data_IF_047351266056
#
_entry.id   IF_047351266056
#
_cell.length_a   1.000
_cell.length_b   1.000
_cell.length_c   1.000
_cell.angle_alpha   90.00
_cell.angle_beta   90.00
_cell.angle_gamma   90.00
#
_symmetry.space_group_name_H-M   'P 1'
#
loop_
_entity.id
_entity.type
_entity.pdbx_description
1 polymer ?
#
# COMPACT_ATOMS: atom_id res chain seq x y z
N UNK A 1 42.11 -31.09 24.05
CA UNK A 1 42.80 -30.36 23.34
C UNK A 1 43.52 -29.51 24.97
N UNK A 2 44.45 -28.67 24.25
CA UNK A 2 44.82 -27.45 25.57
C UNK A 2 44.68 -26.30 24.72
N UNK A 3 44.85 -25.25 26.11
CA UNK A 3 44.06 -23.89 25.24
C UNK A 3 45.06 -23.56 24.15
N UNK A 4 45.80 -23.44 23.58
CA UNK A 4 46.98 -22.61 22.80
C UNK A 4 46.02 -23.52 21.81
N UNK A 5 45.84 -24.91 21.23
CA UNK A 5 45.21 -25.28 20.18
C UNK A 5 43.59 -25.15 19.79
N UNK A 6 43.04 -24.74 21.17
CA UNK A 6 41.53 -24.17 20.71
C UNK A 6 41.44 -23.03 20.54
N UNK A 7 41.91 -21.93 21.05
CA UNK A 7 42.29 -20.52 20.34
C UNK A 7 42.61 -20.79 19.95
N UNK A 8 43.67 -21.06 18.95
CA UNK A 8 44.12 -21.07 17.61
C UNK A 8 42.75 -21.33 16.27
N UNK A 9 42.13 -22.69 16.63
CA UNK A 9 40.91 -23.19 16.21
C UNK A 9 40.07 -22.43 16.23
N UNK A 10 39.55 -21.35 17.44
CA UNK A 10 38.36 -20.72 17.40
C UNK A 10 38.83 -19.15 16.47
N UNK A 11 40.05 -18.49 16.72
CA UNK A 11 40.31 -17.60 15.63
C UNK A 11 40.15 -18.01 14.26
N UNK A 12 40.62 -19.05 13.97
CA UNK A 12 40.56 -19.34 12.67
C UNK A 12 39.07 -19.76 12.14
N UNK A 13 38.25 -19.65 13.26
CA UNK A 13 36.92 -20.31 12.31
C UNK A 13 35.93 -18.90 12.41
N UNK A 14 36.57 -17.56 13.73
CA UNK A 14 36.00 -16.15 13.44
C UNK A 14 36.06 -15.41 12.14
N UNK A 15 37.34 -15.70 11.36
CA UNK A 15 37.97 -14.64 10.13
C UNK A 15 37.10 -13.97 9.25
N UNK A 16 35.25 -13.94 9.53
CA UNK A 16 34.50 -12.95 8.85
C UNK A 16 34.47 -12.15 9.73
N UNK A 17 34.44 -12.25 11.12
CA UNK A 17 34.26 -11.20 12.19
C UNK A 17 35.70 -9.73 12.08
N UNK A 18 35.27 -8.59 12.44
CA UNK A 18 36.45 -7.56 12.60
C UNK A 18 37.60 -7.76 13.62
N UNK A 19 38.34 -7.49 13.84
CA UNK A 19 39.40 -8.17 14.72
C UNK A 19 39.24 -7.81 15.70
N UNK A 20 38.51 -6.35 16.51
CA UNK A 20 38.50 -6.02 17.54
C UNK A 20 37.49 -7.12 17.85
N UNK A 21 36.69 -7.47 17.29
CA UNK A 21 35.33 -8.46 18.03
C UNK A 21 35.85 -10.16 17.76
N UNK A 22 36.97 -10.05 17.11
CA UNK A 22 37.91 -11.18 17.53
C UNK A 22 38.68 -11.54 18.87
N UNK A 23 39.09 -10.48 19.24
CA UNK A 23 39.80 -10.12 20.04
C UNK A 23 39.17 -10.23 21.72
N UNK A 24 38.20 -9.59 21.32
CA UNK A 24 36.82 -9.33 22.89
C UNK A 24 36.66 -11.16 22.70
N UNK A 25 36.24 -11.42 21.88
CA UNK A 25 35.67 -13.43 22.06
C UNK A 25 36.76 -14.23 22.08
N UNK A 26 38.03 -13.82 22.17
CA UNK A 26 38.96 -14.39 22.57
C UNK A 26 39.46 -14.56 23.85
N UNK A 27 39.50 -13.24 24.31
CA UNK A 27 39.86 -13.18 25.41
C UNK A 27 38.35 -13.60 26.61
N UNK A 28 37.35 -13.09 26.26
CA UNK A 28 36.73 -14.38 27.02
C UNK A 28 36.44 -15.39 27.42
N UNK A 29 36.95 -16.48 25.91
CA UNK A 29 37.79 -17.90 26.50
C UNK A 29 38.80 -17.91 27.15
N UNK A 30 39.82 -16.88 26.75
CA UNK A 30 40.74 -17.41 28.26
C UNK A 30 40.90 -17.02 28.93
N UNK A 31 39.56 -16.26 29.62
CA UNK A 31 39.21 -16.01 31.25
C UNK A 31 38.73 -17.50 31.90
N UNK A 32 37.79 -18.11 30.63
CA UNK A 32 37.17 -19.01 30.80
C UNK A 32 38.39 -20.55 31.29
N UNK A 33 39.16 -20.78 30.15
CA UNK A 33 40.54 -21.43 30.62
C UNK A 33 41.19 -21.24 32.27
N UNK A 34 41.35 -19.83 32.33
CA UNK A 34 42.48 -19.33 33.34
C UNK A 34 41.54 -20.09 34.84
N UNK A 35 40.07 -19.65 34.95
CA UNK A 35 38.92 -19.91 35.95
C UNK A 35 38.92 -21.43 36.27
N UNK A 36 38.78 -22.21 34.81
CA UNK A 36 38.97 -24.06 35.10
C UNK A 36 40.24 -24.32 35.66
N UNK A 37 41.33 -23.88 35.06
CA UNK A 37 42.54 -23.65 36.32
C UNK A 37 42.86 -23.78 37.47
N UNK A 38 42.46 -22.48 37.67
CA UNK A 38 41.93 -22.38 39.25
C UNK A 38 41.43 -22.92 39.79
N UNK A 39 40.64 -23.63 39.09
CA UNK A 39 39.73 -24.64 40.26
C UNK A 39 40.68 -25.95 40.18
N UNK A 40 41.75 -26.54 39.87
CA UNK A 40 42.25 -27.29 39.36
C UNK A 40 41.83 -28.39 38.43
N UNK A 41 41.42 -27.49 37.09
CA UNK A 41 40.89 -29.25 36.48
C UNK A 41 42.27 -28.89 35.08
N UNK A 42 42.37 -29.87 34.83
CA UNK A 42 43.17 -30.06 33.28
C UNK A 42 42.30 -29.44 31.68
N UNK A 43 43.24 -28.98 31.12
CA UNK A 43 42.76 -27.86 30.08
C UNK A 43 41.99 -28.86 29.37
N UNK A 44 42.67 -30.37 28.83
CA UNK A 44 42.20 -31.17 27.90
C UNK A 44 39.98 -31.64 28.67
N UNK A 45 40.06 -31.35 29.83
CA UNK A 45 38.62 -31.21 30.79
C UNK A 45 37.91 -30.23 30.13
N UNK A 46 38.59 -28.56 30.29
CA UNK A 46 38.29 -27.39 29.96
C UNK A 46 37.52 -27.34 28.71
N UNK A 47 38.77 -27.62 28.00
CA UNK A 47 38.42 -27.60 26.45
C UNK A 47 36.85 -28.59 25.88
N UNK A 48 36.99 -29.93 26.67
CA UNK A 48 35.60 -30.55 26.60
C UNK A 48 34.20 -30.26 27.14
N UNK A 49 34.50 -29.23 27.55
CA UNK A 49 32.94 -28.97 28.51
C UNK A 49 32.63 -27.62 27.71
N UNK A 50 33.80 -26.85 27.16
CA UNK A 50 33.46 -25.61 26.12
C UNK A 50 32.90 -26.20 24.37
N UNK A 51 33.53 -27.26 24.19
CA UNK A 51 33.19 -27.87 23.21
C UNK A 51 34.03 -27.82 21.71
N UNK A 52 33.64 -27.56 20.96
CA UNK A 52 34.27 -27.98 19.55
C UNK A 52 34.34 -25.72 18.73
N UNK A 53 35.72 -25.29 19.02
CA UNK A 53 35.50 -23.88 18.63
C UNK A 53 35.39 -23.81 17.05
N UNK A 54 35.15 -24.65 16.31
CA UNK A 54 34.83 -24.73 15.08
C UNK A 54 33.13 -24.23 14.55
N UNK A 55 32.07 -25.01 15.89
CA UNK A 55 30.78 -24.69 15.75
C UNK A 55 30.75 -23.58 16.58
N UNK A 56 31.35 -23.56 17.73
CA UNK A 56 31.47 -22.19 18.44
C UNK A 56 31.55 -20.94 17.33
N UNK A 57 32.51 -20.80 16.40
CA UNK A 57 32.54 -19.57 15.52
C UNK A 57 31.95 -19.91 14.62
N UNK A 58 31.16 -20.66 13.93
CA UNK A 58 30.08 -20.69 12.77
C UNK A 58 28.99 -19.86 13.91
N UNK A 59 28.54 -20.70 14.88
CA UNK A 59 27.27 -20.11 15.33
C UNK A 59 27.22 -18.83 16.06
N UNK A 60 28.52 -18.17 16.12
CA UNK A 60 29.01 -16.69 16.64
C UNK A 60 28.91 -15.77 15.01
N UNK A 61 29.28 -16.25 14.37
CA UNK A 61 29.39 -15.65 12.96
C UNK A 61 27.92 -15.62 12.42
N UNK A 62 26.85 -16.84 12.49
CA UNK A 62 25.86 -17.07 12.01
C UNK A 62 24.42 -15.71 12.51
N UNK A 63 24.89 -15.55 14.20
CA UNK A 63 24.12 -14.65 14.65
C UNK A 63 24.37 -13.35 14.37
N UNK A 64 25.82 -12.97 14.33
CA UNK A 64 26.34 -11.84 13.50
C UNK A 64 25.57 -11.22 12.58
N UNK A 65 25.34 -12.16 11.21
CA UNK A 65 24.91 -12.11 9.71
C UNK A 65 23.75 -11.71 10.14
N UNK A 66 22.88 -12.25 10.89
CA UNK A 66 21.33 -12.33 11.22
C UNK A 66 21.04 -11.29 11.97
N UNK A 67 21.76 -10.57 13.22
CA UNK A 67 21.64 -9.76 13.57
C UNK A 67 22.04 -8.11 12.69
N UNK A 68 23.00 -9.12 11.74
CA UNK A 68 22.69 -7.24 10.68
C UNK A 68 21.78 -7.23 9.52
N UNK A 69 21.57 -8.48 9.35
CA UNK A 69 20.55 -8.07 8.84
C UNK A 69 19.22 -7.76 8.84
N UNK A 70 18.87 -7.06 9.96
CA UNK A 70 17.82 -6.14 10.41
C UNK A 70 17.84 -5.06 10.74
N UNK A 71 19.26 -4.58 10.06
CA UNK A 71 19.80 -3.18 10.28
C UNK A 71 19.69 -2.60 9.06
N UNK A 72 19.03 -2.56 8.23
CA UNK A 72 18.74 -2.04 6.57
C UNK A 72 18.04 -1.35 6.37
N UNK A 73 17.25 -0.97 7.49
CA UNK A 73 16.77 0.48 7.47
C UNK A 73 17.31 1.64 7.73
N UNK A 74 17.97 2.11 6.52
CA UNK A 74 18.22 3.58 7.04
C UNK A 74 16.85 4.48 6.79
N UNK A 75 16.85 5.32 8.23
CA UNK A 75 16.07 5.97 8.49
C UNK A 75 15.48 7.00 6.85
N UNK A 76 16.41 7.37 5.83
CA UNK A 76 16.27 8.07 4.92
C UNK A 76 16.13 7.12 3.40
N UNK A 77 15.64 5.99 3.92
CA UNK A 77 15.36 4.91 2.83
C UNK A 77 14.09 4.94 3.70
N UNK A 78 13.48 4.80 4.69
CA UNK A 78 11.98 4.84 4.94
C UNK A 78 11.42 5.89 4.94
N UNK A 79 12.13 7.45 4.47
CA UNK A 79 11.48 8.72 4.96
C UNK A 79 11.25 8.90 2.94
N UNK A 80 12.05 8.52 2.22
CA UNK A 80 11.77 7.97 0.52
C UNK A 80 10.70 7.11 0.57
N UNK A 81 10.37 6.07 0.71
CA UNK A 81 9.26 4.88 0.72
C UNK A 81 7.97 5.99 1.10
N UNK A 82 7.96 6.45 2.28
CA UNK A 82 6.90 6.88 2.76
C UNK A 82 6.40 8.25 2.01
N UNK A 83 6.96 9.13 1.68
CA UNK A 83 7.07 10.18 0.52
C UNK A 83 6.48 9.15 -0.61
N UNK A 84 6.93 7.84 -1.06
CA UNK A 84 6.43 7.86 -2.37
C UNK A 84 5.27 7.24 -2.27
N UNK A 85 4.85 6.61 -1.19
CA UNK A 85 3.70 6.07 -0.82
C UNK A 85 2.61 7.39 -0.31
N UNK A 86 2.84 7.88 0.08
CA UNK A 86 2.29 9.52 -0.08
C UNK A 86 1.62 9.87 -1.30
N UNK A 87 2.67 10.02 -2.67
CA UNK A 87 2.86 10.75 -3.48
C UNK A 87 2.24 9.56 -4.54
N UNK A 88 1.95 8.56 -4.06
CA UNK A 88 1.44 7.21 -5.43
C UNK A 88 0.13 7.68 -4.80
N UNK A 89 -0.71 8.05 -2.97
CA UNK A 89 -1.99 8.08 -2.40
C UNK A 89 -2.23 9.48 -3.61
N UNK A 90 -1.92 10.04 -3.22
CA UNK A 90 -2.48 11.36 -3.88
C UNK A 90 -2.59 11.55 -5.17
N UNK A 91 -1.54 11.00 -6.47
CA UNK A 91 -2.06 10.76 -7.53
C UNK A 91 -2.70 10.00 -8.10
N UNK A 92 -3.12 8.57 -7.24
CA UNK A 92 -3.88 8.09 -7.62
C UNK A 92 -5.29 8.53 -7.21
N UNK A 93 -5.17 9.35 -6.36
CA UNK A 93 -6.75 9.82 -6.12
C UNK A 93 -7.03 10.87 -7.05
N UNK A 94 -6.01 12.21 -7.30
CA UNK A 94 -6.48 12.94 -8.78
C UNK A 94 -6.49 12.21 -9.93
N UNK A 95 -6.17 11.38 -10.00
CA UNK A 95 -5.96 10.78 -11.34
C UNK A 95 -7.29 9.48 -11.67
N UNK A 96 -8.11 9.15 -10.06
CA UNK A 96 -8.89 8.30 -10.44
C UNK A 96 -10.34 8.98 -10.00
N UNK A 97 -10.26 9.92 -9.37
CA UNK A 97 -11.22 10.38 -8.17
C UNK A 97 -11.45 11.47 -9.42
N UNK A 98 -10.89 12.18 -10.01
CA UNK A 98 -11.04 13.51 -10.54
C UNK A 98 -11.92 13.49 -11.89
N UNK A 99 -11.95 12.27 -13.07
CA UNK A 99 -12.50 11.65 -13.37
C UNK A 99 -13.93 10.83 -13.74
N UNK A 100 -13.81 10.44 -12.43
CA UNK A 100 -14.96 9.60 -11.74
C UNK A 100 -15.74 10.80 -11.25
N UNK A 101 -15.53 12.28 -10.21
CA UNK A 101 -16.40 13.19 -10.19
C UNK A 101 -17.20 13.89 -11.58
N UNK A 102 -16.24 13.70 -12.49
CA UNK A 102 -16.37 14.98 -13.86
C UNK A 102 -17.77 14.14 -14.73
N UNK A 103 -17.41 12.82 -14.56
CA UNK A 103 -18.71 11.95 -15.07
C UNK A 103 -20.17 12.15 -14.41
N UNK A 104 -19.51 11.96 -12.40
CA UNK A 104 -21.28 11.93 -12.22
C UNK A 104 -21.31 12.88 -12.41
N UNK A 105 -21.18 14.29 -12.00
CA UNK A 105 -21.37 15.73 -12.30
C UNK A 105 -21.80 15.85 -13.53
N UNK A 106 -21.04 15.21 -15.03
CA UNK A 106 -22.47 15.36 -16.47
C UNK A 106 -23.12 14.27 -16.20
N UNK A 107 -23.31 13.25 -15.31
CA UNK A 107 -24.87 12.28 -15.59
C UNK A 107 -25.79 13.14 -14.50
N UNK A 108 -25.13 13.59 -13.11
CA UNK A 108 -26.45 14.70 -12.24
C UNK A 108 -27.13 16.03 -13.36
N UNK A 109 -25.79 16.30 -14.17
CA UNK A 109 -26.70 17.76 -14.96
C UNK A 109 -27.47 17.29 -15.81
N UNK A 110 -27.39 16.00 -16.38
CA UNK A 110 -28.32 15.83 -17.47
C UNK A 110 -29.47 15.34 -17.00
N UNK A 111 -29.38 14.99 -15.72
CA UNK A 111 -30.66 14.07 -14.67
C UNK A 111 -31.92 15.90 -14.56
N UNK A 112 -30.83 16.71 -13.96
CA UNK A 112 -31.52 17.70 -13.55
C UNK A 112 -32.08 18.34 -14.80
N UNK A 113 -31.03 18.71 -15.77
CA UNK A 113 -31.94 19.58 -17.26
C UNK A 113 -32.93 19.31 -17.89
N UNK A 114 -32.83 17.24 -17.52
CA UNK A 114 -34.22 17.06 -18.13
C UNK A 114 -35.55 16.98 -17.53
N UNK A 115 -35.19 16.55 -15.77
CA UNK A 115 -36.14 17.02 -15.08
C UNK A 115 -36.89 18.66 -14.94
N UNK A 116 -35.99 19.33 -14.85
CA UNK A 116 -36.36 20.87 -14.96
C UNK A 116 -36.85 21.15 -16.37
N UNK A 117 -36.82 20.72 -17.04
CA UNK A 117 -37.60 21.14 -18.58
C UNK A 117 -38.89 20.10 -18.17
N UNK A 118 -38.87 19.16 -17.73
CA UNK A 118 -40.08 18.96 -17.62
C UNK A 118 -41.53 19.61 -16.92
N UNK A 119 -40.38 19.83 -15.74
CA UNK A 119 -41.33 20.46 -14.61
C UNK A 119 -41.91 22.29 -15.40
N UNK A 120 -41.11 22.08 -16.63
CA UNK A 120 -41.42 23.66 -16.75
C UNK A 120 -42.96 24.64 -17.08
N UNK A 121 -43.77 23.27 -17.39
CA UNK A 121 -45.15 23.87 -17.21
C UNK A 121 -45.63 24.71 -16.31
N UNK A 122 -45.11 23.64 -15.40
CA UNK A 122 -45.65 24.15 -13.58
C UNK A 122 -45.40 25.33 -13.24
N UNK A 123 -43.99 25.73 -13.40
CA UNK A 123 -43.38 27.12 -13.15
C UNK A 123 -44.32 27.98 -14.05
N UNK A 124 -44.75 27.70 -15.05
CA UNK A 124 -45.61 28.68 -15.90
C UNK A 124 -47.19 29.07 -14.95
N UNK A 125 -47.76 27.66 -14.39
CA UNK A 125 -48.78 27.85 -14.37
C UNK A 125 -48.69 28.48 -12.60
N UNK A 126 -47.57 28.71 -12.06
CA UNK A 126 -46.81 28.89 -10.42
C UNK A 126 -47.24 30.63 -11.10
N UNK A 127 -46.87 30.85 -12.15
CA UNK A 127 -46.66 32.51 -12.18
C UNK A 127 -47.42 32.96 -12.79
N UNK A 128 -48.46 32.48 -13.49
CA UNK A 128 -49.69 33.15 -13.58
C UNK A 128 -51.06 33.06 -12.56
N UNK A 129 -50.64 32.32 -11.65
CA UNK A 129 -51.89 31.88 -10.54
C UNK A 129 -50.89 33.62 -9.46
N UNK A 130 -49.66 33.49 -9.42
CA UNK A 130 -48.96 34.82 -8.29
C UNK A 130 -48.99 36.13 -8.77
N UNK A 131 -49.00 35.99 -10.65
CA UNK A 131 -48.96 37.54 -11.30
C UNK A 131 -49.81 36.97 -12.25
N UNK A 132 -51.38 37.04 -12.19
CA UNK A 132 -52.38 36.87 -13.14
C UNK A 132 -52.15 37.97 -14.95
N UNK A 133 -51.62 39.03 -14.20
CA UNK A 133 -51.09 39.96 -15.66
C UNK A 133 -50.13 39.62 -15.99
N UNK A 134 -49.30 38.48 -16.05
CA UNK A 134 -47.92 38.27 -16.68
C UNK A 134 -48.50 36.75 -17.38
N UNK A 135 -49.68 36.71 -17.91
CA UNK A 135 -49.65 35.74 -18.66
C UNK A 135 -49.06 35.75 -19.77
N UNK A 136 -48.32 34.78 -21.00
CA UNK A 136 -47.80 35.24 -21.80
C UNK A 136 -48.08 34.10 -22.87
N UNK A 137 -48.95 33.92 -23.90
CA UNK A 137 -49.12 32.65 -24.64
C UNK A 137 -47.39 31.96 -25.20
N UNK A 138 -46.46 33.15 -25.70
CA UNK A 138 -45.54 32.32 -26.00
C UNK A 138 -44.74 31.50 -24.80
N UNK A 139 -44.91 32.00 -23.23
CA UNK A 139 -44.17 31.01 -22.37
C UNK A 139 -44.81 29.89 -22.27
N UNK A 140 -46.24 29.54 -22.30
CA UNK A 140 -46.92 28.48 -22.14
C UNK A 140 -46.65 27.24 -23.50
N UNK A 141 -46.39 27.81 -24.56
CA UNK A 141 -45.64 26.93 -25.84
C UNK A 141 -44.32 26.52 -25.86
N UNK A 142 -43.51 27.79 -25.19
CA UNK A 142 -41.82 26.95 -25.28
C UNK A 142 -41.97 26.33 -23.73
N UNK A 143 -42.61 26.30 -22.67
CA UNK A 143 -43.03 25.41 -22.00
C UNK A 143 -42.78 23.98 -22.07
N UNK A 144 -44.31 23.46 -22.96
CA UNK A 144 -44.83 22.51 -23.45
C UNK A 144 -43.52 21.77 -24.57
N UNK A 145 -42.84 22.76 -25.46
CA UNK A 145 -41.92 22.50 -26.05
C UNK A 145 -40.74 22.20 -25.66
N UNK A 146 -39.81 22.95 -24.09
CA UNK A 146 -39.13 22.31 -23.11
C UNK A 146 -39.56 20.84 -22.95
N UNK A 147 -40.65 20.60 -22.39
CA UNK A 147 -41.03 19.63 -21.80
C UNK A 147 -41.19 18.41 -22.95
N UNK A 148 -41.22 18.18 -24.09
CA UNK A 148 -41.11 17.41 -24.94
C UNK A 148 -39.30 17.32 -25.25
N UNK A 149 -38.35 18.49 -25.07
CA UNK A 149 -37.25 18.04 -24.97
C UNK A 149 -36.08 17.39 -23.59
N UNK A 150 -36.72 17.63 -22.62
CA UNK A 150 -36.79 16.96 -21.71
C UNK A 150 -36.92 15.87 -21.71
N UNK A 151 -38.28 15.45 -22.21
CA UNK A 151 -38.40 13.95 -22.00
C UNK A 151 -37.35 13.32 -23.09
N UNK A 152 -37.14 13.90 -23.98
CA UNK A 152 -35.77 13.18 -24.85
C UNK A 152 -34.73 12.74 -24.61
N UNK A 153 -34.28 14.40 -23.36
CA UNK A 153 -33.28 13.94 -22.43
C UNK A 153 -33.10 13.16 -21.54
N UNK A 154 -34.57 12.77 -21.09
CA UNK A 154 -34.67 11.46 -20.30
C UNK A 154 -34.23 10.59 -20.33
N UNK A 155 -34.99 10.30 -21.52
CA UNK A 155 -34.36 9.19 -22.78
C UNK A 155 -33.38 8.48 -22.96
N UNK A 156 -32.71 10.14 -23.39
CA UNK A 156 -30.96 9.72 -23.39
C UNK A 156 -30.19 9.35 -22.32
N UNK A 157 -30.86 9.81 -21.47
CA UNK A 157 -30.37 9.60 -20.13
C UNK A 157 -30.19 8.28 -19.24
N UNK A 158 -31.75 7.71 -19.55
CA UNK A 158 -31.85 6.28 -19.38
C UNK A 158 -30.22 5.63 -19.42
N UNK A 159 -30.09 5.67 -21.05
CA UNK A 159 -28.80 4.90 -22.11
C UNK A 159 -27.67 4.74 -21.46
N UNK A 160 -27.55 6.68 -21.29
CA UNK A 160 -26.55 7.01 -20.57
C UNK A 160 -25.59 6.64 -19.51
N UNK A 161 -26.95 6.34 -18.22
CA UNK A 161 -26.60 6.15 -17.02
C UNK A 161 -26.44 4.78 -17.01
N UNK A 162 -27.00 4.18 -17.78
CA UNK A 162 -27.01 2.38 -18.26
C UNK A 162 -25.75 1.91 -18.50
N UNK A 163 -25.08 2.45 -19.66
CA UNK A 163 -23.98 2.21 -19.89
C UNK A 163 -23.08 2.86 -18.80
N UNK A 164 -22.74 3.77 -18.30
CA UNK A 164 -21.39 4.34 -17.28
C UNK A 164 -21.55 3.00 -16.33
N UNK A 165 -23.13 2.86 -16.41
CA UNK A 165 -23.50 1.89 -14.96
C UNK A 165 -22.39 0.49 -15.20
N UNK A 166 -22.98 -0.22 -16.41
CA UNK A 166 -22.38 -1.33 -16.77
C UNK A 166 -20.99 -1.13 -17.17
N UNK A 167 -20.12 -0.66 -17.58
CA UNK A 167 -18.89 -0.26 -17.96
C UNK A 167 -18.23 -0.33 -16.40
N UNK A 168 -18.84 0.56 -15.95
CA UNK A 168 -18.30 0.74 -14.21
C UNK A 168 -18.03 -0.64 -13.92
N UNK A 169 -19.25 -1.74 -13.37
CA UNK A 169 -19.58 -2.81 -12.68
C UNK A 169 -18.46 -3.81 -13.89
N UNK A 170 -18.59 -4.18 -15.12
CA UNK A 170 -17.11 -4.64 -15.64
C UNK A 170 -16.11 -4.49 -15.65
N UNK A 171 -15.43 -2.87 -15.46
CA UNK A 171 -14.24 -2.50 -14.41
C UNK A 171 -14.09 -3.25 -13.09
N UNK A 172 -15.01 -3.02 -12.62
CA UNK A 172 -15.14 -3.52 -10.70
C UNK A 172 -14.72 -5.29 -11.10
N UNK A 173 -15.27 -6.00 -11.74
CA UNK A 173 -15.11 -6.77 -11.94
C UNK A 173 -14.05 -7.34 -12.83
N UNK A 174 -13.62 -6.95 -13.39
CA UNK A 174 -11.86 -6.83 -14.54
C UNK A 174 -10.80 -6.64 -12.91
N UNK A 175 -11.06 -5.76 -12.61
CA UNK A 175 -10.22 -5.72 -11.08
C UNK A 175 -10.05 -6.65 -10.27
N UNK A 176 -11.25 -7.16 -9.68
CA UNK A 176 -11.31 -8.28 -8.70
C UNK A 176 -10.93 -9.60 -9.25
N UNK A 177 -11.05 -9.73 -10.86
CA UNK A 177 -10.49 -10.79 -11.24
C UNK A 177 -9.14 -11.21 -11.19
N UNK A 178 -8.55 -9.98 -11.68
CA UNK A 178 -6.77 -9.24 -11.57
C UNK A 178 -6.43 -9.77 -10.20
N UNK A 179 -6.90 -9.50 -9.22
CA UNK A 179 -6.61 -9.64 -8.03
C UNK A 179 -7.06 -10.83 -7.53
N UNK A 180 -8.10 -11.49 -7.41
CA UNK A 180 -8.19 -12.84 -7.31
C UNK A 180 -7.27 -13.78 -7.98
N UNK A 181 -5.92 -13.62 -9.00
CA UNK A 181 -5.48 -14.81 -9.75
C UNK A 181 -5.29 -14.63 -11.13
N UNK A 182 -4.77 -13.55 -11.31
CA UNK A 182 -4.72 -12.80 -12.74
C UNK A 182 -4.70 -14.07 -13.51
N UNK A 183 -5.78 -14.11 -14.99
CA UNK A 183 -5.60 -14.80 -16.28
C UNK A 183 -5.29 -16.08 -16.14
N UNK A 184 -6.02 -17.08 -16.15
CA UNK A 184 -5.60 -18.33 -16.69
C UNK A 184 -5.44 -17.97 -18.12
N UNK A 185 -4.32 -18.03 -18.57
CA UNK A 185 -4.31 -17.77 -20.43
C UNK A 185 -4.96 -19.33 -20.86
N UNK A 186 -6.01 -19.09 -22.09
CA UNK A 186 -6.54 -19.83 -22.79
C UNK A 186 -5.94 -19.22 -24.04
#
# INVERSE_FOLDING_TARGET
MNREQFLKQLNASLKKLSDEEKEDILQDFEEHFDIGKSEGKPEEEISKSLGSPNQIGKELIATHYLGKAEDHYSAGNIFRAVWAVIGLGFFNLVIVLGPFIAILSVVLAGWITGLAFIISPLLVLINVVIYPGAFELFDLFFSIALTGLGILIAIGMLYVTRFITTGFVRYLNYNAKLVKGGLKHE
#
